data_IF_411305941278
#
_entry.id   IF_411305941278
#
_cell.length_a   1.000
_cell.length_b   1.000
_cell.length_c   1.000
_cell.angle_alpha   90.00
_cell.angle_beta   90.00
_cell.angle_gamma   90.00
#
_symmetry.space_group_name_H-M   'P 1'
#
loop_
_entity.id
_entity.type
_entity.pdbx_description
1 polymer ?
#
# COMPACT_ATOMS: atom_id res chain seq x y z
N UNK A 1 18.29 12.33 23.53
CA UNK A 1 18.20 11.75 22.42
C UNK A 1 17.16 11.72 22.06
N UNK A 2 16.45 11.77 20.44
CA UNK A 2 15.35 11.76 20.49
C UNK A 2 14.83 10.24 20.39
N UNK A 3 13.56 9.61 20.51
CA UNK A 3 12.81 8.48 20.83
C UNK A 3 13.66 7.35 19.82
N UNK A 4 13.34 8.00 18.68
CA UNK A 4 13.80 7.27 17.20
C UNK A 4 15.05 7.84 17.00
N UNK A 5 16.20 8.16 17.62
CA UNK A 5 17.79 8.31 17.26
C UNK A 5 17.63 7.09 16.06
N UNK A 6 17.49 6.27 16.65
CA UNK A 6 18.08 5.24 15.50
C UNK A 6 18.05 5.25 13.85
N UNK A 7 16.62 5.95 13.65
CA UNK A 7 16.08 6.28 12.23
C UNK A 7 16.74 7.39 11.82
N UNK A 8 16.94 8.43 12.76
CA UNK A 8 17.70 9.99 12.57
C UNK A 8 18.62 9.95 10.81
N UNK A 9 19.63 8.97 10.51
CA UNK A 9 20.37 9.01 9.54
C UNK A 9 19.18 8.73 8.71
N UNK A 10 18.47 8.23 8.53
CA UNK A 10 17.43 8.05 7.10
C UNK A 10 16.46 9.42 6.96
N UNK A 11 16.08 9.96 8.18
CA UNK A 11 15.48 11.45 8.16
C UNK A 11 16.29 12.26 7.82
N UNK A 12 17.57 11.99 8.17
CA UNK A 12 18.70 13.54 7.74
C UNK A 12 18.74 13.03 5.79
N UNK A 13 19.17 11.97 5.41
CA UNK A 13 19.20 11.31 3.69
C UNK A 13 17.95 12.30 2.97
N UNK A 14 16.46 11.84 3.79
CA UNK A 14 15.53 12.32 2.92
C UNK A 14 15.35 13.70 3.08
N UNK A 15 15.83 14.52 4.15
CA UNK A 15 15.50 15.63 4.17
C UNK A 15 16.58 16.66 3.56
N UNK A 16 17.96 15.86 3.28
CA UNK A 16 18.80 16.20 2.09
C UNK A 16 18.15 16.03 0.54
N UNK A 17 17.90 15.17 0.43
CA UNK A 17 17.15 14.71 -0.87
C UNK A 17 15.70 15.69 -1.01
N UNK A 18 15.14 16.10 -0.42
CA UNK A 18 14.02 17.07 -0.28
C UNK A 18 14.23 18.48 -1.04
N UNK A 19 15.81 19.29 -0.15
CA UNK A 19 16.19 19.85 -0.50
C UNK A 19 17.05 20.26 -1.99
N UNK A 20 16.83 19.08 -2.84
CA UNK A 20 17.27 19.21 -4.50
C UNK A 20 18.61 17.84 -4.57
N UNK A 21 18.98 17.70 -3.16
CA UNK A 21 20.21 16.94 -3.51
C UNK A 21 20.78 15.39 -3.67
N UNK A 22 21.33 15.14 -4.66
CA UNK A 22 20.90 13.48 -4.98
C UNK A 22 21.76 12.80 -4.09
N UNK A 23 21.77 11.57 -3.93
CA UNK A 23 21.45 10.10 -2.87
C UNK A 23 22.78 10.10 -3.33
N UNK A 24 24.10 9.95 -2.79
CA UNK A 24 25.10 9.56 -2.68
C UNK A 24 25.75 8.10 -2.43
N UNK A 25 26.81 7.41 -2.57
CA UNK A 25 27.25 6.24 -1.86
C UNK A 25 27.81 5.91 -0.91
N UNK A 26 27.42 7.18 0.49
CA UNK A 26 27.95 7.33 1.68
C UNK A 26 26.35 7.34 2.29
N UNK A 27 25.47 7.90 1.53
CA UNK A 27 24.11 7.74 1.81
C UNK A 27 23.47 6.12 1.82
N UNK A 28 23.91 5.38 0.71
CA UNK A 28 24.02 4.19 0.39
C UNK A 28 24.20 3.33 1.56
N UNK A 29 25.47 3.43 2.36
CA UNK A 29 26.06 2.95 2.82
C UNK A 29 25.34 2.75 4.09
N UNK A 30 25.22 4.27 4.91
CA UNK A 30 24.04 4.35 5.59
C UNK A 30 22.83 4.07 5.91
N UNK A 31 22.33 3.88 4.96
CA UNK A 31 21.12 3.09 4.98
C UNK A 31 21.21 1.77 4.77
N UNK A 32 21.96 1.29 4.50
CA UNK A 32 22.37 -0.57 4.95
C UNK A 32 23.09 -0.81 5.92
N UNK A 33 23.80 0.14 6.48
CA UNK A 33 24.02 0.50 8.06
C UNK A 33 22.58 0.01 8.99
N UNK A 34 21.65 1.11 8.83
CA UNK A 34 20.09 1.04 9.57
C UNK A 34 19.78 -0.06 9.69
N UNK A 35 19.63 -0.63 8.14
CA UNK A 35 18.94 -1.84 8.05
C UNK A 35 19.75 -2.78 8.34
N UNK A 36 20.68 -3.24 8.58
CA UNK A 36 21.50 -4.29 8.82
C UNK A 36 21.11 -4.13 10.62
N UNK A 37 21.59 -3.13 11.46
CA UNK A 37 21.44 -3.28 12.74
C UNK A 37 19.39 -3.38 13.40
N UNK A 38 18.86 -2.96 12.38
CA UNK A 38 17.26 -3.05 12.64
C UNK A 38 17.09 -4.56 13.17
N UNK A 39 18.17 -5.24 11.50
CA UNK A 39 18.24 -6.86 11.81
C UNK A 39 18.67 -7.52 13.12
N UNK A 40 19.73 -7.22 13.16
CA UNK A 40 20.76 -7.92 14.00
C UNK A 40 20.42 -7.24 15.97
N UNK A 41 19.96 -6.12 15.83
CA UNK A 41 19.98 -5.27 17.53
C UNK A 41 18.31 -5.31 17.55
N UNK A 42 17.38 -5.57 17.68
CA UNK A 42 16.08 -5.10 17.25
C UNK A 42 15.65 -4.56 18.79
N UNK A 43 16.68 -4.80 19.76
CA UNK A 43 16.57 -4.15 21.39
C UNK A 43 16.64 -2.44 20.84
N UNK A 44 17.11 -2.17 19.85
CA UNK A 44 17.87 -1.14 19.53
C UNK A 44 15.76 0.09 19.12
N UNK A 45 15.38 -0.51 18.71
CA UNK A 45 14.47 -0.03 18.27
C UNK A 45 12.64 -0.81 19.24
N UNK A 46 12.69 -1.58 20.36
CA UNK A 46 11.95 -2.12 21.19
C UNK A 46 10.60 -1.32 21.63
N UNK A 47 11.44 0.06 22.07
CA UNK A 47 9.95 1.03 22.44
C UNK A 47 9.70 1.60 21.53
N UNK A 48 10.03 1.53 20.20
CA UNK A 48 9.37 2.53 19.19
C UNK A 48 7.96 1.79 18.79
N UNK A 49 6.53 2.48 18.49
CA UNK A 49 5.80 1.95 17.91
C UNK A 49 5.92 1.14 16.62
N UNK A 50 5.22 0.38 16.21
CA UNK A 50 5.26 -0.09 14.85
C UNK A 50 5.20 0.83 13.51
N UNK A 51 4.23 1.61 13.51
CA UNK A 51 4.07 2.99 13.08
C UNK A 51 5.19 3.47 12.80
N UNK A 52 5.55 4.16 13.44
CA UNK A 52 7.19 5.25 13.73
C UNK A 52 7.99 4.14 12.59
N UNK A 53 8.59 3.20 13.12
CA UNK A 53 9.20 2.36 12.46
C UNK A 53 9.14 2.22 11.09
N UNK A 54 7.66 1.86 10.66
CA UNK A 54 7.36 1.92 9.47
C UNK A 54 7.62 3.21 8.82
N UNK A 55 7.15 4.15 9.32
CA UNK A 55 7.12 5.46 9.12
C UNK A 55 8.40 5.88 8.66
N UNK A 56 9.35 5.60 9.20
CA UNK A 56 11.12 5.85 9.24
C UNK A 56 11.58 4.91 7.91
N UNK A 57 11.36 3.69 7.52
CA UNK A 57 11.70 2.76 6.48
C UNK A 57 10.80 3.50 5.55
N UNK A 58 9.60 3.91 5.05
CA UNK A 58 9.13 4.70 4.13
C UNK A 58 9.71 5.27 3.71
N UNK A 59 10.69 6.67 3.97
CA UNK A 59 11.46 7.44 4.04
C UNK A 59 12.68 7.12 2.95
N UNK A 60 13.25 5.49 2.91
CA UNK A 60 13.85 4.70 1.81
C UNK A 60 13.67 4.89 0.42
N UNK A 61 12.12 4.66 0.50
CA UNK A 61 11.54 4.56 -1.04
C UNK A 61 11.55 5.83 -1.19
N UNK A 62 10.92 6.95 -0.25
CA UNK A 62 11.03 8.29 -1.04
C UNK A 62 12.53 9.33 -1.31
N UNK A 63 13.58 8.82 -0.82
CA UNK A 63 14.99 9.04 -1.33
C UNK A 63 15.47 8.47 -2.74
N UNK A 64 14.86 9.05 -3.58
CA UNK A 64 15.36 8.84 -5.13
C UNK A 64 14.69 7.23 -5.42
N UNK A 65 16.30 7.03 -6.09
CA UNK A 65 16.43 5.57 -6.20
C UNK A 65 17.23 4.31 -5.63
N UNK A 66 17.41 4.63 -4.52
CA UNK A 66 18.56 4.36 -3.43
C UNK A 66 17.57 2.55 -3.36
N UNK A 67 16.07 2.69 -3.11
CA UNK A 67 15.83 0.99 -2.86
C UNK A 67 15.89 0.54 -4.27
N UNK A 68 16.37 0.55 -5.41
CA UNK A 68 16.57 -0.03 -6.50
C UNK A 68 18.04 -0.84 -6.57
N UNK A 69 18.98 -0.21 -5.33
CA UNK A 69 20.29 -0.99 -5.32
C UNK A 69 19.67 -2.49 -4.70
N UNK A 70 20.46 -3.22 -5.63
CA UNK A 70 20.74 -4.51 -5.15
C UNK A 70 19.97 -5.21 -3.58
N UNK A 71 21.40 -4.60 -2.84
CA UNK A 71 21.60 -4.80 -1.37
C UNK A 71 20.65 -3.75 -0.71
N UNK A 72 20.69 -3.04 -1.08
CA UNK A 72 19.27 -1.98 0.10
C UNK A 72 17.95 -2.12 -0.40
N UNK A 73 17.82 -2.89 -1.88
CA UNK A 73 16.34 -3.54 -1.57
C UNK A 73 16.49 -5.18 -1.12
N UNK A 74 17.59 -5.75 -0.95
CA UNK A 74 16.93 -6.93 -0.15
C UNK A 74 16.76 -6.66 0.83
N UNK A 75 17.65 -6.08 1.49
CA UNK A 75 17.49 -5.69 2.96
C UNK A 75 16.27 -4.92 3.46
N UNK A 76 15.82 -3.60 3.03
CA UNK A 76 14.74 -3.07 3.25
C UNK A 76 13.51 -4.04 3.14
N UNK A 77 13.48 -4.59 2.00
CA UNK A 77 12.48 -5.71 1.72
C UNK A 77 12.38 -6.71 2.79
N UNK A 78 13.53 -7.28 3.49
CA UNK A 78 13.37 -8.25 4.82
C UNK A 78 12.95 -7.66 5.44
N UNK A 79 13.75 -6.20 6.44
CA UNK A 79 12.84 -5.93 7.28
C UNK A 79 11.84 -5.27 7.51
N UNK A 80 11.25 -4.72 6.16
CA UNK A 80 9.78 -4.01 6.18
C UNK A 80 8.88 -5.32 5.97
N UNK A 81 9.13 -6.62 5.37
CA UNK A 81 8.73 -7.90 6.22
C UNK A 81 8.17 -8.54 7.07
N UNK A 82 9.70 -8.84 8.08
CA UNK A 82 9.96 -9.21 9.26
C UNK A 82 8.69 -7.82 10.37
N UNK A 83 8.92 -6.63 9.65
CA UNK A 83 7.74 -5.65 10.62
C UNK A 83 7.00 -6.23 10.53
N UNK A 84 6.07 -5.67 9.38
CA UNK A 84 4.71 -6.05 9.31
C UNK A 84 4.41 -7.56 9.29
N UNK A 85 4.75 -8.66 9.28
CA UNK A 85 4.01 -9.74 9.32
C UNK A 85 3.72 -10.24 10.93
N UNK A 86 4.93 -9.57 11.89
CA UNK A 86 4.72 -10.28 13.22
C UNK A 86 3.44 -8.83 13.38
N UNK A 87 3.42 -7.77 13.01
CA UNK A 87 2.90 -6.75 13.56
C UNK A 87 1.76 -5.79 12.63
N UNK A 88 0.91 -5.98 11.40
CA UNK A 88 -0.05 -5.57 10.69
C UNK A 88 -0.88 -5.22 11.34
N UNK A 89 -1.79 -5.90 12.83
CA UNK A 89 -2.25 -5.61 13.19
C UNK A 89 -2.46 -4.49 14.30
N UNK A 90 -0.85 -3.60 14.56
CA UNK A 90 -0.78 -2.88 15.47
C UNK A 90 -0.27 -1.56 14.64
N UNK A 91 -0.39 -1.89 13.59
CA UNK A 91 -0.44 -0.57 12.66
C UNK A 91 -1.27 0.83 13.12
N UNK A 92 -1.16 1.57 13.41
CA UNK A 92 -2.07 2.90 13.88
C UNK A 92 -1.66 4.15 12.55
N UNK A 93 -2.48 4.50 12.02
CA UNK A 93 -1.89 5.29 10.86
C UNK A 93 -2.60 6.85 11.23
N UNK A 94 -2.81 7.01 12.26
CA UNK A 94 -3.55 8.39 13.14
C UNK A 94 -2.33 8.91 14.27
N UNK A 95 -1.64 8.32 14.55
CA UNK A 95 -0.83 8.60 15.24
C UNK A 95 -0.10 9.72 14.94
N UNK A 96 0.12 10.94 15.49
CA UNK A 96 1.42 11.97 15.41
C UNK A 96 2.65 11.30 15.08
N UNK A 97 3.06 11.55 13.69
CA UNK A 97 4.38 11.56 13.25
C UNK A 97 5.82 12.53 13.59
N UNK A 98 6.69 12.72 14.95
CA UNK A 98 7.29 13.57 15.12
C UNK A 98 8.26 13.74 13.37
N UNK A 99 8.62 15.00 13.37
CA UNK A 99 9.51 15.65 11.90
C UNK A 99 9.15 15.08 10.94
N UNK A 100 7.55 14.40 10.80
CA UNK A 100 6.86 14.59 9.41
C UNK A 100 5.42 15.07 9.69
N UNK A 101 4.69 15.59 8.56
CA UNK A 101 3.32 16.09 8.85
C UNK A 101 2.27 15.51 9.57
N UNK A 102 1.79 14.35 8.63
CA UNK A 102 1.35 13.10 9.01
C UNK A 102 1.72 12.00 7.95
N UNK A 103 0.85 11.06 7.96
CA UNK A 103 1.10 9.52 7.69
C UNK A 103 0.11 9.81 6.40
N UNK A 104 -1.05 10.59 6.54
CA UNK A 104 -1.54 11.08 5.04
C UNK A 104 -0.71 11.57 3.77
N UNK A 105 0.00 12.39 4.40
CA UNK A 105 0.83 13.23 3.34
C UNK A 105 2.20 12.40 3.12
N UNK A 106 2.35 11.52 3.97
CA UNK A 106 3.46 10.26 4.02
C UNK A 106 3.13 9.37 3.15
N UNK A 107 2.08 8.89 2.74
CA UNK A 107 1.27 8.14 1.56
C UNK A 107 0.89 9.07 0.44
N UNK A 108 0.55 9.91 0.57
CA UNK A 108 0.15 10.61 -0.64
C UNK A 108 1.61 10.68 -1.58
N UNK A 109 2.86 10.98 -1.15
CA UNK A 109 4.58 11.13 -1.55
C UNK A 109 4.64 9.91 -1.67
N UNK A 110 4.22 8.30 -1.22
CA UNK A 110 4.47 7.20 -1.29
C UNK A 110 4.05 6.82 -3.17
N UNK A 111 2.65 7.59 -3.12
CA UNK A 111 1.72 7.19 -4.24
C UNK A 111 2.22 8.08 -5.50
N UNK A 112 2.73 9.23 -5.51
CA UNK A 112 3.27 9.79 -6.14
C UNK A 112 4.63 9.15 -6.45
N UNK A 113 5.55 8.98 -5.99
CA UNK A 113 6.86 8.58 -5.96
C UNK A 113 7.05 7.08 -6.82
N UNK A 114 5.76 6.39 -6.08
CA UNK A 114 6.09 5.44 -6.96
C UNK A 114 5.35 4.79 -8.55
N UNK A 115 4.29 5.72 -8.83
CA UNK A 115 4.16 6.46 -9.84
C UNK A 115 5.33 7.05 -11.11
N UNK A 116 6.02 7.91 -9.99
CA UNK A 116 7.09 7.88 -11.18
C UNK A 116 8.32 7.13 -11.20
N UNK A 117 8.80 6.77 -9.74
CA UNK A 117 9.96 6.17 -9.94
C UNK A 117 10.28 4.48 -10.18
N UNK A 118 8.67 3.73 -9.23
CA UNK A 118 8.85 2.56 -8.94
C UNK A 118 9.00 1.60 -10.17
N UNK A 119 8.51 1.45 -11.54
CA UNK A 119 8.46 0.61 -12.40
C UNK A 119 7.49 -0.53 -12.00
N UNK A 120 7.59 -0.47 -11.02
CA UNK A 120 6.55 -1.49 -10.45
C UNK A 120 6.96 -2.33 -9.70
N UNK A 121 8.19 -1.65 -8.82
CA UNK A 121 9.59 -2.97 -7.99
C UNK A 121 7.98 -3.45 -6.56
N UNK A 122 8.14 -4.59 -6.11
CA UNK A 122 7.36 -5.37 -5.72
C UNK A 122 7.74 -5.08 -4.38
N UNK A 123 8.76 -5.05 -3.32
CA UNK A 123 8.77 -4.31 -2.15
C UNK A 123 8.18 -2.81 -1.61
N UNK A 124 8.10 -2.08 -2.54
CA UNK A 124 7.05 -0.57 -2.70
C UNK A 124 5.68 -0.83 -3.35
N UNK A 125 5.48 -1.84 -3.76
CA UNK A 125 3.77 -2.48 -4.18
C UNK A 125 3.60 -2.92 -2.75
N UNK A 126 4.26 -3.70 -2.24
CA UNK A 126 4.01 -4.38 -0.66
C UNK A 126 3.58 -3.00 -0.09
N UNK A 127 4.44 -2.26 0.48
CA UNK A 127 4.63 -1.17 1.34
C UNK A 127 3.70 -0.28 1.02
N UNK A 128 2.93 -0.03 0.09
CA UNK A 128 2.13 0.60 -0.32
C UNK A 128 0.67 -0.26 0.02
N UNK A 129 0.26 -0.92 -0.04
CA UNK A 129 -0.86 -2.17 -0.10
C UNK A 129 -0.86 -1.99 1.88
N UNK A 130 -0.32 -1.96 2.59
CA UNK A 130 -0.27 -2.10 4.05
C UNK A 130 -1.28 -1.07 4.36
N UNK A 131 -1.24 0.29 4.23
CA UNK A 131 -2.62 1.23 4.88
C UNK A 131 -3.65 0.96 4.15
N UNK A 132 -3.80 0.58 3.30
CA UNK A 132 -5.10 0.18 2.25
C UNK A 132 -5.75 -1.04 3.01
N UNK A 133 -5.20 -2.00 3.94
CA UNK A 133 -6.16 -3.10 4.48
C UNK A 133 -7.36 -2.36 4.72
N UNK A 134 -8.40 -3.55 4.93
CA UNK A 134 -9.95 -3.27 5.56
C UNK A 134 -10.20 -2.74 7.22
N UNK A 135 -8.58 -2.79 7.70
CA UNK A 135 -8.76 -2.29 9.10
C UNK A 135 -8.68 -1.08 9.18
N UNK A 136 -8.19 -0.05 8.59
CA UNK A 136 -7.46 1.23 8.75
C UNK A 136 -8.49 1.91 8.09
N UNK A 137 -8.33 3.11 8.58
CA UNK A 137 -9.41 4.18 8.02
C UNK A 137 -9.35 4.39 6.00
N UNK A 138 -10.87 4.09 5.54
CA UNK A 138 -11.02 4.30 4.67
C UNK A 138 -10.50 5.52 3.54
N UNK A 139 -10.20 6.59 4.22
CA UNK A 139 -9.59 7.65 3.48
C UNK A 139 -8.11 7.06 2.76
N UNK A 140 -7.68 6.10 3.34
CA UNK A 140 -6.18 5.51 2.75
C UNK A 140 -6.40 4.92 1.37
N UNK A 141 -7.60 3.82 1.28
CA UNK A 141 -8.13 3.58 0.12
C UNK A 141 -8.99 4.19 -0.95
N UNK A 142 -9.90 5.35 -0.31
CA UNK A 142 -9.93 6.28 -1.06
C UNK A 142 -8.83 7.48 -1.78
N UNK A 143 -7.90 7.53 -0.99
CA UNK A 143 -6.89 8.20 -1.51
C UNK A 143 -6.17 7.42 -2.56
N UNK A 144 -5.91 6.38 -2.46
CA UNK A 144 -5.26 5.30 -3.47
C UNK A 144 -6.44 5.04 -4.60
N UNK A 145 -8.09 4.68 -4.57
CA UNK A 145 -8.43 4.57 -5.43
C UNK A 145 -9.40 5.59 -6.28
N UNK A 146 -9.41 6.59 -5.72
CA UNK A 146 -10.09 7.97 -6.49
C UNK A 146 -8.81 8.63 -7.19
N UNK A 147 -7.75 9.54 -6.07
CA UNK A 147 -7.24 10.07 -6.63
C UNK A 147 -5.68 9.59 -7.28
N UNK A 148 -5.27 8.82 -6.72
CA UNK A 148 -4.18 8.18 -7.61
C UNK A 148 -4.23 6.94 -8.37
N UNK A 149 -5.93 6.44 -8.92
CA UNK A 149 -5.92 5.46 -9.94
C UNK A 149 -5.45 4.51 -10.90
N UNK A 150 -4.64 5.81 -11.61
CA UNK A 150 -3.65 5.34 -12.53
C UNK A 150 -2.43 4.46 -11.85
N UNK A 151 -1.91 4.82 -10.58
CA UNK A 151 -0.62 3.75 -10.34
C UNK A 151 -0.97 2.23 -9.86
N UNK A 152 -2.58 1.77 -9.45
CA UNK A 152 -2.95 0.08 -9.59
C UNK A 152 -2.34 -0.33 -10.40
N UNK A 153 -2.16 0.06 -12.11
CA UNK A 153 -1.45 -0.84 -12.58
C UNK A 153 -0.38 -1.08 -12.80
N UNK A 154 0.15 -0.70 -11.78
CA UNK A 154 1.75 -0.70 -11.90
C UNK A 154 1.90 -1.90 -10.48
N UNK A 155 1.20 -2.07 -9.68
CA UNK A 155 1.00 -3.04 -8.65
C UNK A 155 1.38 -4.10 -9.31
N UNK A 156 1.99 -5.05 -9.68
CA UNK A 156 1.88 -6.02 -10.14
C UNK A 156 2.24 -7.29 -9.23
N UNK A 157 2.35 -6.87 -7.89
CA UNK A 157 2.63 -8.07 -7.07
C UNK A 157 1.69 -9.23 -6.97
N UNK A 158 2.46 -10.60 -6.92
CA UNK A 158 1.41 -11.80 -6.94
C UNK A 158 1.02 -11.56 -5.87
N UNK A 159 -0.43 -12.40 -5.46
CA UNK A 159 -1.14 -12.99 -4.83
C UNK A 159 -0.46 -13.41 -3.60
N UNK A 160 0.55 -14.37 -4.15
CA UNK A 160 1.42 -14.84 -3.21
C UNK A 160 2.31 -14.57 -2.57
N UNK A 161 2.44 -13.52 -2.85
CA UNK A 161 3.79 -12.46 -2.54
C UNK A 161 3.13 -11.89 -1.38
N UNK A 162 2.26 -11.72 -1.11
CA UNK A 162 0.97 -10.82 0.01
C UNK A 162 1.91 -11.37 1.63
N UNK A 163 2.33 -10.27 1.88
CA UNK A 163 2.83 -10.72 3.20
C UNK A 163 1.73 -10.69 4.18
N UNK A 164 0.82 -9.32 4.10
CA UNK A 164 -0.32 -9.30 5.21
C UNK A 164 -1.22 -10.42 4.32
N UNK A 165 -2.19 -11.08 4.99
CA UNK A 165 -3.04 -12.36 4.55
C UNK A 165 -4.49 -11.46 3.79
N UNK A 166 -4.38 -12.15 2.77
CA UNK A 166 -5.46 -11.37 1.67
C UNK A 166 -7.06 -11.13 2.25
N UNK A 167 -7.21 -11.95 3.16
CA UNK A 167 -8.74 -11.77 3.84
C UNK A 167 -8.41 -9.80 4.55
N UNK A 168 -7.55 -9.52 5.24
CA UNK A 168 -7.51 -8.32 5.88
C UNK A 168 -7.76 -7.23 4.34
N UNK A 169 -7.71 -7.27 3.41
CA UNK A 169 -8.01 -6.76 2.00
C UNK A 169 -9.65 -6.81 1.74
N UNK A 170 -9.81 -8.38 2.50
CA UNK A 170 -11.54 -8.37 2.08
C UNK A 170 -12.70 -8.22 3.19
N UNK A 171 -11.78 -7.90 4.32
CA UNK A 171 -13.00 -7.91 5.34
C UNK A 171 -12.03 -6.63 6.42
N UNK A 172 -13.44 -6.70 6.62
CA UNK A 172 -15.13 -6.53 6.57
C UNK A 172 -14.73 -5.94 5.19
N UNK A 173 -16.40 -6.15 4.65
CA UNK A 173 -17.03 -5.80 3.32
C UNK A 173 -17.09 -4.28 3.14
N UNK A 174 -16.70 -3.69 2.11
CA UNK A 174 -16.63 -2.38 2.19
C UNK A 174 -18.10 -1.76 2.03
N UNK A 175 -18.44 -0.47 2.93
CA UNK A 175 -19.63 -0.10 2.95
C UNK A 175 -19.62 1.39 2.26
N UNK A 176 -18.73 1.81 2.01
CA UNK A 176 -18.49 3.35 1.21
C UNK A 176 -18.65 3.42 -0.03
N UNK A 177 -19.97 3.92 -0.44
CA UNK A 177 -20.65 4.28 -1.44
C UNK A 177 -19.78 4.70 -2.53
N UNK A 178 -18.98 5.57 -2.37
CA UNK A 178 -17.85 6.43 -3.07
C UNK A 178 -17.28 5.37 -3.83
N UNK A 179 -16.71 4.93 -2.73
CA UNK A 179 -15.18 3.48 -2.95
C UNK A 179 -15.77 2.66 -3.66
N UNK A 180 -16.97 2.18 -3.36
CA UNK A 180 -17.57 0.33 -4.15
C UNK A 180 -18.13 1.55 -5.76
N UNK A 181 -18.08 2.51 -6.47
CA UNK A 181 -18.26 3.16 -7.49
C UNK A 181 -16.67 3.64 -8.07
N UNK A 182 -15.75 3.99 -6.89
CA UNK A 182 -14.16 3.76 -7.61
C UNK A 182 -13.97 1.91 -8.21
N UNK A 183 -14.31 1.18 -7.40
CA UNK A 183 -13.68 -0.29 -7.68
C UNK A 183 -14.82 -0.22 -8.76
N UNK A 184 -15.73 -0.20 -9.09
CA UNK A 184 -16.70 -1.03 -10.58
C UNK A 184 -15.98 0.05 -12.09
N UNK A 185 -15.89 1.20 -11.01
CA UNK A 185 -15.58 2.01 -12.41
C UNK A 185 -14.48 1.81 -12.79
N UNK A 186 -13.47 1.18 -12.22
CA UNK A 186 -12.09 0.55 -12.27
C UNK A 186 -11.93 -0.27 -12.90
N UNK A 187 -12.96 -1.53 -12.42
CA UNK A 187 -12.89 -2.75 -13.34
C UNK A 187 -13.54 -2.34 -14.67
N UNK A 188 -14.57 -1.94 -14.70
CA UNK A 188 -15.36 -1.35 -16.26
C UNK A 188 -14.26 -0.96 -17.19
N UNK A 189 -13.51 0.20 -16.69
CA UNK A 189 -12.80 0.95 -17.49
C UNK A 189 -11.52 0.16 -18.14
N UNK A 190 -11.17 -1.13 -17.07
CA UNK A 190 -10.42 -1.98 -17.24
C UNK A 190 -8.59 -1.31 -16.72
N UNK A 191 -9.03 -0.48 -15.95
CA UNK A 191 -7.82 -0.28 -15.38
C UNK A 191 -7.03 -0.78 -14.43
N UNK A 192 -7.89 -2.08 -13.62
CA UNK A 192 -7.38 -3.11 -13.38
C UNK A 192 -8.06 -4.44 -14.11
N UNK A 193 -6.81 -5.50 -13.88
CA UNK A 193 -6.94 -6.51 -14.45
C UNK A 193 -6.33 -7.70 -13.80
N UNK A 194 -6.97 -8.91 -13.69
CA UNK A 194 -6.06 -10.01 -12.70
C UNK A 194 -4.26 -10.28 -13.67
N UNK A 195 -4.61 -9.95 -14.57
CA UNK A 195 -3.42 -10.39 -15.31
C UNK A 195 -1.88 -9.58 -15.26
N UNK A 196 -2.23 -8.12 -14.77
CA UNK A 196 -1.22 -7.85 -14.77
C UNK A 196 -0.99 -7.11 -12.83
N UNK A 197 -2.69 -6.88 -12.44
CA UNK A 197 -2.85 -6.39 -10.75
C UNK A 197 -3.82 -6.99 -10.25
N UNK A 198 -3.04 -8.16 -9.97
CA UNK A 198 -3.96 -9.18 -9.18
C UNK A 198 -4.33 -8.46 -7.76
N UNK A 199 -3.74 -8.13 -7.44
CA UNK A 199 -4.32 -7.77 -6.15
C UNK A 199 -5.24 -6.20 -6.04
N UNK A 200 -5.10 -5.54 -6.46
CA UNK A 200 -5.95 -4.61 -6.83
C UNK A 200 -7.42 -4.94 -7.30
N UNK A 201 -7.44 -5.66 -8.68
CA UNK A 201 -8.32 -6.47 -9.07
C UNK A 201 -8.94 -7.63 -8.50
N UNK A 202 -8.59 -8.30 -7.30
CA UNK A 202 -9.24 -9.03 -6.48
C UNK A 202 -10.14 -8.38 -5.36
N UNK A 203 -9.27 -6.95 -5.05
CA UNK A 203 -10.03 -6.44 -4.21
C UNK A 203 -11.21 -5.53 -4.48
N UNK A 204 -11.08 -5.22 -5.83
CA UNK A 204 -12.49 -4.24 -6.18
C UNK A 204 -13.76 -5.28 -7.09
N UNK A 205 -13.33 -6.14 -7.62
CA UNK A 205 -14.05 -7.54 -7.45
C UNK A 205 -14.75 -8.09 -6.81
N UNK A 206 -14.29 -8.39 -5.45
CA UNK A 206 -14.79 -8.53 -4.31
C UNK A 206 -15.62 -8.10 -4.03
N UNK A 207 -15.15 -6.43 -3.14
CA UNK A 207 -16.43 -5.37 -2.80
C UNK A 207 -17.61 -5.23 -3.74
N UNK A 208 -16.90 -4.93 -4.81
CA UNK A 208 -17.69 -4.36 -6.07
C UNK A 208 -19.23 -5.66 -5.93
N UNK A 209 -19.19 -7.00 -5.89
CA UNK A 209 -19.83 -8.38 -6.05
C UNK A 209 -20.63 -8.12 -4.38
N UNK A 210 -19.65 -8.09 -3.46
CA UNK A 210 -20.08 -8.42 -1.96
C UNK A 210 -21.45 -7.13 -1.96
N UNK A 211 -20.89 -5.69 -2.25
CA UNK A 211 -22.16 -4.79 -2.31
C UNK A 211 -23.13 -4.89 -3.44
N UNK A 212 -23.07 -5.32 -4.38
CA UNK A 212 -23.92 -5.28 -5.47
C UNK A 212 -24.98 -6.32 -4.71
N UNK A 213 -24.75 -7.49 -3.88
CA UNK A 213 -25.51 -8.78 -3.19
C UNK A 213 -27.06 -7.34 -2.47
N UNK A 214 -26.31 -6.27 -2.13
CA UNK A 214 -27.45 -5.64 -1.37
C UNK A 214 -28.67 -5.71 -1.86
N UNK A 215 -29.88 -5.48 -0.83
CA UNK A 215 -31.36 -5.03 -1.06
C UNK A 215 -31.57 -3.58 -1.58
N UNK A 216 -30.24 -2.62 -1.20
CA UNK A 216 -30.60 -1.19 -1.10
C UNK A 216 -30.61 -0.67 -2.35
N UNK A 217 -31.64 0.49 -2.47
CA UNK A 217 -31.66 0.83 -3.79
C UNK A 217 -30.84 1.62 -4.78
N UNK A 218 -29.66 1.45 -4.31
CA UNK A 218 -28.48 2.25 -4.96
C UNK A 218 -27.90 0.91 -5.66
N UNK A 219 -27.70 -0.16 -4.87
CA UNK A 219 -26.90 -1.67 -5.23
C UNK A 219 -27.81 -2.33 -6.55
N UNK A 220 -29.20 -2.10 -6.42
CA UNK A 220 -29.67 -2.49 -7.38
C UNK A 220 -29.68 -1.69 -8.63
N UNK A 221 -29.90 -0.59 -8.27
CA UNK A 221 -29.23 0.31 -9.78
C UNK A 221 -28.13 0.01 -10.18
N UNK A 222 -27.33 -0.33 -9.44
CA UNK A 222 -25.89 -0.38 -9.92
C UNK A 222 -25.76 -1.85 -10.59
N UNK A 223 -26.65 -2.67 -10.12
CA UNK A 223 -26.70 -4.32 -10.89
C UNK A 223 -27.73 -3.80 -12.76
N UNK A 224 -28.61 -3.03 -12.28
CA UNK A 224 -29.06 -2.57 -13.42
C UNK A 224 -28.06 -2.25 -14.66
N UNK A 225 -27.60 -0.78 -14.02
CA UNK A 225 -26.36 -0.65 -14.95
C UNK A 225 -25.50 -1.91 -15.54
N UNK A 226 -24.89 -2.81 -14.79
CA UNK A 226 -23.69 -3.51 -15.20
C UNK A 226 -24.81 -4.62 -15.76
N UNK A 227 -25.64 -5.00 -16.08
CA UNK A 227 -26.19 -5.88 -16.98
C UNK A 227 -26.57 -5.01 -18.39
N UNK A 228 -25.88 -4.26 -18.70
CA UNK A 228 -26.15 -3.07 -19.68
C UNK A 228 -24.38 -2.74 -19.99
N UNK A 229 -23.38 -3.37 -19.33
CA UNK A 229 -21.75 -3.06 -19.78
C UNK A 229 -21.96 -4.26 -21.11
N UNK A 230 -20.85 -3.58 -22.00
CA UNK A 230 -20.42 -4.57 -22.79
C UNK A 230 -19.72 -5.37 -22.89
N UNK A 231 -18.79 -5.47 -21.44
CA UNK A 231 -18.16 -6.98 -20.96
C UNK A 231 -18.75 -7.78 -20.71
N UNK A 232 -19.80 -8.47 -21.06
CA UNK A 232 -20.68 -9.70 -20.60
C UNK A 232 -19.89 -10.16 -19.51
N UNK A 233 -18.79 -10.82 -20.04
CA UNK A 233 -18.15 -11.62 -18.91
C UNK A 233 -17.51 -11.10 -17.56
N UNK A 234 -17.40 -9.61 -17.28
CA UNK A 234 -16.92 -9.07 -15.84
C UNK A 234 -18.61 -8.70 -15.22
N UNK A 235 -19.33 -8.77 -16.28
CA UNK A 235 -21.12 -8.57 -15.71
C UNK A 235 -21.38 -9.73 -14.90
N UNK A 236 -21.14 -11.14 -15.54
CA UNK A 236 -21.36 -12.07 -14.85
C UNK A 236 -20.47 -12.74 -13.96
N UNK A 237 -19.29 -12.24 -13.95
CA UNK A 237 -18.43 -12.54 -12.45
C UNK A 237 -19.23 -11.57 -11.74
N UNK A 238 -18.91 -10.29 -11.42
CA UNK A 238 -19.75 -9.42 -10.53
C UNK A 238 -20.88 -9.82 -10.20
N UNK A 239 -21.48 -10.32 -10.96
CA UNK A 239 -23.45 -10.95 -10.17
C UNK A 239 -23.36 -11.96 -9.76
N UNK A 240 -22.39 -13.00 -10.10
CA UNK A 240 -22.25 -14.59 -9.89
C UNK A 240 -21.09 -14.61 -9.03
N UNK A 241 -20.27 -13.98 -8.22
CA UNK A 241 -19.21 -13.84 -7.97
C UNK A 241 -19.52 -14.79 -6.31
N UNK A 242 -18.61 -15.71 -6.07
CA UNK A 242 -18.47 -16.67 -5.03
C UNK A 242 -17.52 -15.79 -4.15
N UNK A 243 -17.66 -16.75 -3.24
CA UNK A 243 -16.56 -15.81 -1.78
C UNK A 243 -15.28 -16.89 -1.81
N UNK A 244 -14.17 -15.84 -2.26
CA UNK A 244 -12.77 -17.02 -1.96
C UNK A 244 -13.05 -17.81 -0.52
N UNK A 245 -12.18 -19.11 -0.45
CA UNK A 245 -11.94 -20.01 0.45
C UNK A 245 -10.75 -19.41 0.80
N UNK A 246 -10.58 -19.03 2.28
CA UNK A 246 -9.12 -19.17 2.78
C UNK A 246 -8.55 -20.27 3.80
#
# INVERSE_FOLDING_TARGET
MPKDWFYLPIVHIYTKYRNNNICNDNDKTVVLTVLSLELILPDLVEKLSQTLRFSRLILIYLCDTLYLNNDVSILLTKVVTTLVKDNYKKFNFTIDLPGLNSFTDLFTAMCEHFCSTSYGDYGFSMTLLIPITQRHDVHYRKLLWSEHVGLLRYIRLPLEQLIIPLKEYLYPFEEDTSLIENYITALVRGIVNQNWCPIPYTIALHHSAMYLKKSNKLAIRMRTRLEKISNKVLAALLLNYQLPIF
#
